data_IF_124051116652
#
_entry.id   IF_124051116652
#
_cell.length_a   1.000
_cell.length_b   1.000
_cell.length_c   1.000
_cell.angle_alpha   90.00
_cell.angle_beta   90.00
_cell.angle_gamma   90.00
#
_symmetry.space_group_name_H-M   'P 1'
#
loop_
_entity.id
_entity.type
_entity.pdbx_description
1 polymer ?
#
# COMPACT_ATOMS: atom_id res chain seq x y z
N UNK A 1 -9.31 13.85 -0.82
CA UNK A 1 -8.19 13.59 -1.50
C UNK A 1 -6.25 13.86 -0.77
N UNK A 2 -6.35 13.13 0.07
CA UNK A 2 -5.20 13.07 1.28
C UNK A 2 -3.62 12.79 0.32
N UNK A 3 -3.91 11.85 -0.09
CA UNK A 3 -2.59 10.89 -1.51
C UNK A 3 -1.85 11.79 -2.18
N UNK A 4 -3.03 12.61 -3.02
CA UNK A 4 -2.36 13.62 -3.81
C UNK A 4 -2.27 14.94 -3.29
N UNK A 5 -2.37 15.47 -2.34
CA UNK A 5 -1.90 16.33 -1.69
C UNK A 5 -1.12 16.34 -1.09
N UNK A 6 -0.10 14.94 -0.53
CA UNK A 6 0.73 14.63 -0.23
C UNK A 6 1.75 14.97 -0.69
N UNK A 7 1.52 14.04 -2.01
CA UNK A 7 2.45 13.65 -3.37
C UNK A 7 2.81 14.97 -3.72
N UNK A 8 2.09 15.90 -3.89
CA UNK A 8 2.23 17.41 -4.50
C UNK A 8 3.41 18.10 -3.79
N UNK A 9 2.78 17.92 -2.47
CA UNK A 9 3.70 18.75 -1.62
C UNK A 9 5.14 18.49 -1.56
N UNK A 10 5.16 17.11 -1.59
CA UNK A 10 6.51 16.36 -1.54
C UNK A 10 7.30 16.20 -2.73
N UNK A 11 6.24 16.73 -4.39
CA UNK A 11 6.85 16.73 -5.61
C UNK A 11 7.17 15.36 -5.81
N UNK A 12 6.63 13.99 -5.33
CA UNK A 12 6.88 13.28 -5.72
C UNK A 12 5.93 12.67 -6.57
N UNK A 13 6.13 11.65 -7.97
CA UNK A 13 5.22 10.82 -8.28
C UNK A 13 4.24 9.66 -7.38
N UNK A 14 3.54 9.82 -7.91
CA UNK A 14 2.30 8.98 -6.94
C UNK A 14 3.13 7.01 -7.24
N UNK A 15 3.85 7.02 -8.31
CA UNK A 15 4.83 5.93 -9.00
C UNK A 15 5.95 5.58 -8.44
N UNK A 16 6.26 6.33 -7.65
CA UNK A 16 7.13 6.42 -7.19
C UNK A 16 7.77 6.25 -5.32
N UNK A 17 6.41 5.98 -5.25
CA UNK A 17 5.91 6.00 -3.58
C UNK A 17 5.41 4.79 -3.34
N UNK A 18 5.39 4.40 -1.96
CA UNK A 18 4.77 3.14 -1.07
C UNK A 18 4.13 3.90 -0.26
N UNK A 19 2.78 3.42 -0.23
CA UNK A 19 2.21 4.06 0.66
C UNK A 19 1.45 2.42 1.70
N UNK A 20 2.19 2.34 2.89
CA UNK A 20 2.02 1.28 4.12
C UNK A 20 0.55 1.63 4.74
N UNK A 21 -0.67 0.77 5.01
CA UNK A 21 -1.07 1.37 5.85
C UNK A 21 -2.48 -0.40 6.46
N UNK A 22 -2.83 -0.03 7.10
CA UNK A 22 -3.82 -1.33 7.43
C UNK A 22 -5.48 -1.05 7.87
N UNK A 23 -6.08 -0.35 7.23
CA UNK A 23 -7.48 -0.03 6.32
C UNK A 23 -7.45 -0.70 4.41
N UNK A 24 -7.93 -2.19 4.41
CA UNK A 24 -8.20 -2.25 2.83
C UNK A 24 -8.57 -1.03 2.21
N UNK A 25 -9.70 -0.44 2.51
CA UNK A 25 -10.56 0.35 1.89
C UNK A 25 -9.59 1.62 1.98
N UNK A 26 -9.28 2.31 3.18
CA UNK A 26 -8.90 3.83 2.46
C UNK A 26 -7.84 4.11 2.67
N UNK A 27 -6.74 3.05 3.07
CA UNK A 27 -5.49 2.84 2.80
C UNK A 27 -4.79 2.45 1.56
N UNK A 28 -4.86 1.11 1.36
CA UNK A 28 -4.57 0.16 0.37
C UNK A 28 -5.40 0.69 -1.07
N UNK A 29 -6.41 0.50 -0.89
CA UNK A 29 -7.30 0.86 -2.59
C UNK A 29 -7.23 2.67 -2.76
N UNK A 30 -7.12 3.44 -1.61
CA UNK A 30 -7.54 4.69 -1.56
C UNK A 30 -6.02 4.88 -2.48
N UNK A 31 -4.65 4.42 -1.77
CA UNK A 31 -3.47 4.69 -2.42
C UNK A 31 -3.23 4.10 -3.96
N UNK A 32 -3.79 3.29 -4.13
CA UNK A 32 -3.98 2.19 -5.47
C UNK A 32 -4.57 3.46 -6.17
N UNK A 33 -5.72 4.01 -6.31
CA UNK A 33 -6.79 4.30 -7.23
C UNK A 33 -6.13 6.12 -7.64
N UNK A 34 -4.92 6.22 -6.62
CA UNK A 34 -3.91 7.60 -7.03
C UNK A 34 -3.32 7.29 -7.84
N UNK A 35 -2.36 5.75 -8.08
CA UNK A 35 -0.87 5.35 -8.47
C UNK A 35 -0.07 4.85 -7.82
N UNK A 36 0.20 5.06 -6.36
CA UNK A 36 0.96 4.54 -5.47
C UNK A 36 1.03 3.09 -5.48
N UNK A 37 2.09 2.92 -4.89
CA UNK A 37 2.82 1.74 -4.72
C UNK A 37 2.14 1.01 -3.78
N UNK A 38 0.82 0.67 -3.11
CA UNK A 38 0.22 -0.11 -1.64
C UNK A 38 0.77 -1.12 -1.58
N UNK A 39 1.09 -1.03 0.07
CA UNK A 39 1.05 -2.13 0.75
C UNK A 39 0.06 -2.36 2.02
N UNK A 40 -0.80 -3.54 2.14
CA UNK A 40 -1.50 -3.61 3.05
C UNK A 40 -0.73 -4.35 4.26
N UNK A 41 -0.60 -3.50 5.45
CA UNK A 41 -0.04 -4.26 6.60
C UNK A 41 -0.90 -5.15 7.63
N UNK A 42 -1.09 -6.46 7.62
CA UNK A 42 -1.88 -7.36 8.01
C UNK A 42 -1.12 -7.80 9.44
N UNK A 43 -0.72 -6.46 10.47
CA UNK A 43 0.49 -6.71 11.42
C UNK A 43 -0.13 -8.07 12.84
N UNK A 44 0.93 -9.34 12.17
CA UNK A 44 0.43 -9.87 12.89
C UNK A 44 0.21 -9.96 14.51
N UNK A 45 0.30 -8.82 15.34
CA UNK A 45 -0.19 -8.66 16.96
C UNK A 45 -1.79 -8.39 16.69
N UNK A 46 -1.98 -8.03 15.65
CA UNK A 46 -3.62 -7.26 15.40
C UNK A 46 -4.15 -8.70 15.09
N UNK A 47 -5.68 -8.73 16.28
CA UNK A 47 -6.50 -9.67 16.17
C UNK A 47 -7.58 -9.33 15.59
N UNK A 48 -7.49 -9.08 14.07
CA UNK A 48 -9.22 -8.89 13.32
C UNK A 48 -9.34 -9.56 12.13
N UNK A 49 -10.67 -9.90 11.85
CA UNK A 49 -10.58 -10.05 10.57
C UNK A 49 -10.36 -9.33 9.68
N UNK A 50 -9.75 -9.69 8.36
CA UNK A 50 -9.35 -9.19 7.86
C UNK A 50 -10.17 -9.06 6.31
N UNK A 51 -11.06 -8.26 6.16
CA UNK A 51 -11.64 -8.71 3.93
C UNK A 51 -10.74 -9.23 3.01
N UNK A 52 -11.44 -10.26 2.46
CA UNK A 52 -10.43 -11.16 1.50
C UNK A 52 -10.51 -10.51 -0.23
N UNK A 53 -9.66 -9.97 0.08
CA UNK A 53 -9.42 -9.35 -1.61
C UNK A 53 -10.36 -10.09 -2.76
N UNK A 54 -11.24 -9.18 -3.00
CA UNK A 54 -11.78 -10.00 -4.58
C UNK A 54 -10.98 -10.16 -5.21
N UNK A 55 -10.21 -11.08 -5.56
CA UNK A 55 -9.31 -11.43 -6.98
C UNK A 55 -8.16 -10.40 -7.57
N UNK A 56 -7.19 -10.96 -7.47
CA UNK A 56 -6.01 -9.66 -7.93
C UNK A 56 -6.12 -8.47 -7.71
N UNK A 57 -5.13 -8.17 -6.41
CA UNK A 57 -5.08 -6.78 -6.06
C UNK A 57 -3.25 -6.65 -6.45
N UNK A 58 -3.40 -5.45 -6.85
CA UNK A 58 -2.02 -4.44 -7.15
C UNK A 58 -1.39 -3.71 -6.25
N UNK A 59 -1.04 -4.69 -5.33
CA UNK A 59 -1.15 -4.06 -3.67
C UNK A 59 0.18 -5.58 -2.88
N UNK A 60 0.89 -5.21 -2.32
CA UNK A 60 1.33 -6.03 -1.68
C UNK A 60 0.98 -6.05 -0.03
N UNK A 61 1.05 -7.88 0.32
CA UNK A 61 0.68 -7.96 1.79
C UNK A 61 1.63 -8.23 2.83
N UNK A 62 1.87 -7.69 4.00
CA UNK A 62 2.69 -7.57 4.92
C UNK A 62 2.40 -8.13 6.00
N UNK A 63 2.56 -8.75 7.01
CA UNK A 63 2.53 -8.97 8.65
C UNK A 63 3.53 -8.18 9.24
N UNK A 64 4.57 -8.11 9.05
CA UNK A 64 5.98 -6.94 9.82
C UNK A 64 6.37 -6.17 8.91
N UNK A 65 6.84 -5.13 9.20
CA UNK A 65 7.31 -3.80 8.31
C UNK A 65 8.82 -4.54 8.29
N UNK A 66 9.47 -5.55 9.36
CA UNK A 66 10.92 -5.66 8.27
C UNK A 66 10.55 -6.04 6.80
N UNK A 67 9.56 -6.69 6.69
CA UNK A 67 9.21 -7.50 5.18
C UNK A 67 9.34 -6.21 4.17
N UNK A 68 9.80 -4.35 4.42
CA UNK A 68 9.38 -3.60 3.71
C UNK A 68 10.86 -3.79 2.98
N UNK A 69 11.74 -4.23 3.87
CA UNK A 69 13.32 -3.72 3.07
C UNK A 69 13.71 -5.00 1.91
N UNK A 70 12.67 -6.22 2.00
CA UNK A 70 12.99 -7.08 0.74
C UNK A 70 12.03 -6.47 -0.26
N UNK A 71 11.45 -5.41 0.04
CA UNK A 71 10.70 -4.92 -1.74
C UNK A 71 11.53 -4.32 -2.68
N UNK A 72 11.78 -4.64 -3.38
CA UNK A 72 12.70 -4.40 -4.98
C UNK A 72 11.90 -3.64 -5.35
N UNK A 73 12.02 -2.30 -5.58
CA UNK A 73 11.11 -1.17 -6.36
C UNK A 73 11.38 -1.24 -8.19
N UNK A 74 12.22 -2.26 -8.46
CA UNK A 74 12.35 -2.68 -9.69
C UNK A 74 11.50 -3.55 -10.32
N UNK A 75 10.27 -4.19 -9.97
CA UNK A 75 9.37 -4.78 -10.28
C UNK A 75 8.37 -3.72 -10.39
N UNK A 76 7.50 -3.75 -11.24
CA UNK A 76 6.43 -2.98 -11.56
C UNK A 76 5.00 -4.11 -11.54
N UNK A 77 4.32 -4.34 -10.48
CA UNK A 77 3.37 -5.00 -10.05
C UNK A 77 2.19 -4.97 -11.48
N UNK A 78 1.99 -6.30 -12.44
CA UNK A 78 1.30 -6.50 -13.00
C UNK A 78 0.93 -7.73 -13.27
#
# INVERSE_FOLDING_TARGET
KPFLSCLEKMKIRASQAIYVGDDLQKDVLGAGDVGMNPVWLKHFSVKRSWPDPETNTGFRIITDLNELLEIDETRPYL
#
